data_IF_923165346695
#
_entry.id   IF_923165346695
#
_cell.length_a   1.000
_cell.length_b   1.000
_cell.length_c   1.000
_cell.angle_alpha   90.00
_cell.angle_beta   90.00
_cell.angle_gamma   90.00
#
_symmetry.space_group_name_H-M   'P 1'
#
loop_
_entity.id
_entity.type
_entity.pdbx_description
1 polymer ?
#
# COMPACT_ATOMS: atom_id res chain seq x y z
N UNK A 1 8.75 -2.99 -31.34
CA UNK A 1 9.43 -3.15 -30.28
C UNK A 1 8.51 -3.83 -29.05
N UNK A 2 7.91 -4.71 -30.02
CA UNK A 2 6.78 -5.35 -29.11
C UNK A 2 6.87 -7.15 -28.18
N UNK A 3 8.80 -7.14 -29.04
CA UNK A 3 8.96 -8.89 -28.74
C UNK A 3 10.14 -8.91 -27.13
N UNK A 4 10.39 -7.85 -26.81
CA UNK A 4 11.51 -7.75 -25.85
C UNK A 4 11.33 -8.26 -24.42
N UNK A 5 9.95 -8.43 -23.49
CA UNK A 5 10.02 -8.95 -22.61
C UNK A 5 8.67 -10.37 -22.62
N UNK A 6 9.47 -11.30 -22.47
CA UNK A 6 8.68 -12.26 -22.11
C UNK A 6 7.23 -12.62 -21.35
N UNK A 7 6.47 -13.02 -21.44
CA UNK A 7 5.13 -13.15 -20.14
C UNK A 7 6.18 -13.13 -18.71
N UNK A 8 6.84 -14.18 -18.28
CA UNK A 8 7.52 -14.20 -17.49
C UNK A 8 8.43 -12.74 -16.92
N UNK A 9 8.59 -12.02 -17.68
CA UNK A 9 9.52 -10.46 -17.57
C UNK A 9 8.63 -9.87 -17.49
N UNK A 10 7.68 -9.72 -17.92
CA UNK A 10 6.54 -8.83 -17.39
C UNK A 10 5.97 -8.91 -16.16
N UNK A 11 5.72 -10.09 -15.65
CA UNK A 11 5.25 -10.85 -14.39
C UNK A 11 6.34 -10.19 -13.81
N UNK A 12 7.72 -10.73 -13.62
CA UNK A 12 8.99 -10.26 -12.61
C UNK A 12 8.84 -8.38 -12.40
N UNK A 13 8.64 -7.59 -13.89
CA UNK A 13 8.91 -5.97 -13.87
C UNK A 13 7.20 -5.35 -13.08
N UNK A 14 5.93 -6.66 -13.40
CA UNK A 14 4.94 -5.81 -12.77
C UNK A 14 5.11 -6.06 -11.39
N UNK A 15 5.67 -7.30 -10.79
CA UNK A 15 6.26 -7.37 -9.49
C UNK A 15 7.00 -6.35 -8.77
N UNK A 16 8.05 -6.32 -9.54
CA UNK A 16 9.13 -5.98 -8.87
C UNK A 16 8.85 -3.89 -8.62
N UNK A 17 8.47 -3.50 -9.67
CA UNK A 17 8.61 -1.83 -9.88
C UNK A 17 6.66 -1.51 -8.99
N UNK A 18 5.95 -2.20 -10.19
CA UNK A 18 4.37 -1.66 -9.64
C UNK A 18 3.91 -2.29 -8.52
N UNK A 19 3.72 -2.91 -8.02
CA UNK A 19 3.48 -3.51 -7.28
C UNK A 19 4.45 -3.49 -5.88
N UNK A 20 5.57 -3.65 -5.90
CA UNK A 20 6.27 -2.87 -4.34
C UNK A 20 6.01 -1.21 -4.38
N UNK A 21 5.47 -0.74 -5.76
CA UNK A 21 5.00 0.50 -5.43
C UNK A 21 3.75 1.01 -4.87
N UNK A 22 3.20 0.34 -5.19
CA UNK A 22 1.54 0.33 -4.74
C UNK A 22 1.78 -0.27 -3.03
N UNK A 23 2.30 -1.64 -3.03
CA UNK A 23 2.18 -2.45 -1.65
C UNK A 23 2.66 -1.62 -0.58
N UNK A 24 3.88 -0.40 -1.09
CA UNK A 24 4.69 -0.05 0.07
C UNK A 24 4.57 1.49 0.16
N UNK A 25 3.82 1.97 -0.83
CA UNK A 25 3.77 3.76 -0.93
C UNK A 25 2.85 4.06 0.34
N UNK A 26 2.02 3.18 1.24
CA UNK A 26 1.12 3.33 2.48
C UNK A 26 1.27 5.01 3.02
N UNK A 27 2.40 5.10 3.27
CA UNK A 27 2.41 6.48 3.70
C UNK A 27 2.35 7.86 2.61
N UNK A 28 1.40 7.83 1.54
CA UNK A 28 1.34 8.34 0.57
C UNK A 28 -0.11 8.20 0.74
N UNK A 29 -0.91 6.68 0.88
CA UNK A 29 -2.59 6.12 0.54
C UNK A 29 -2.83 6.46 1.91
N UNK A 30 -2.05 6.26 3.59
CA UNK A 30 -2.34 6.39 3.98
C UNK A 30 -3.96 7.27 4.57
N UNK A 31 -3.84 8.25 4.22
CA UNK A 31 -4.93 9.76 4.06
C UNK A 31 -6.15 9.73 2.92
N UNK A 32 -5.15 8.81 1.47
CA UNK A 32 -5.82 8.99 0.38
C UNK A 32 -7.40 8.34 0.32
N UNK A 33 -8.39 9.16 -0.36
CA UNK A 33 -10.04 9.30 -0.74
C UNK A 33 -9.96 7.38 -0.63
N UNK A 34 -11.15 6.99 -0.52
CA UNK A 34 -10.98 5.61 -0.99
C UNK A 34 -11.36 4.91 -2.86
N UNK A 35 -11.89 6.34 -3.29
CA UNK A 35 -12.16 6.58 -4.81
C UNK A 35 -10.65 6.63 -5.22
N UNK A 36 -9.53 6.64 -4.67
CA UNK A 36 -8.48 6.75 -5.26
C UNK A 36 -7.67 5.54 -4.90
N UNK A 37 -8.09 4.60 -4.02
CA UNK A 37 -7.63 3.19 -3.94
C UNK A 37 -8.38 2.42 -4.61
N UNK A 38 -9.22 2.49 -4.60
CA UNK A 38 -9.71 1.83 -6.34
C UNK A 38 -9.57 2.34 -7.49
N UNK A 39 -8.47 3.24 -7.63
CA UNK A 39 -8.24 3.50 -8.77
C UNK A 39 -6.54 2.64 -9.26
N UNK A 40 -6.04 2.55 -7.68
CA UNK A 40 -5.07 1.17 -7.54
C UNK A 40 -5.62 -0.06 -7.95
N UNK A 41 -6.47 -0.19 -7.53
CA UNK A 41 -6.95 -2.07 -7.31
C UNK A 41 -7.57 -2.06 -9.36
N UNK A 42 -7.99 -1.02 -9.86
CA UNK A 42 -7.70 -0.77 -11.48
C UNK A 42 -6.78 -1.42 -12.15
N UNK A 43 -5.46 -0.93 -11.75
CA UNK A 43 -4.19 -0.58 -12.30
C UNK A 43 -3.91 -2.18 -11.93
N UNK A 44 -4.28 -2.83 -10.98
CA UNK A 44 -3.88 -4.33 -10.46
C UNK A 44 -4.60 -4.85 -12.05
N UNK A 45 -5.68 -4.66 -11.72
CA UNK A 45 -6.89 -5.39 -12.37
C UNK A 45 -6.49 -5.40 -14.34
N UNK A 46 -5.73 -4.51 -14.59
CA UNK A 46 -5.21 -3.94 -15.20
C UNK A 46 -4.24 -4.56 -16.18
N UNK A 47 -2.86 -4.64 -15.45
CA UNK A 47 -1.73 -5.13 -15.17
C UNK A 47 -2.11 -7.13 -15.59
N UNK A 48 -2.70 -7.20 -14.84
CA UNK A 48 -3.14 -8.61 -14.44
C UNK A 48 -3.63 -9.20 -15.79
N UNK A 49 -4.49 -8.37 -16.09
CA UNK A 49 -5.43 -8.77 -17.39
C UNK A 49 -4.29 -8.91 -18.65
N UNK A 50 -3.33 -7.70 -18.90
CA UNK A 50 -2.38 -7.64 -19.59
C UNK A 50 -1.09 -8.80 -19.79
N UNK A 51 -1.25 -9.25 -17.95
CA UNK A 51 -0.28 -10.75 -18.06
C UNK A 51 -0.79 -12.05 -18.48
N UNK A 52 -2.08 -12.09 -18.32
CA UNK A 52 -2.90 -13.14 -18.30
C UNK A 52 -3.07 -13.43 -20.17
N UNK A 53 -3.39 -12.37 -20.70
CA UNK A 53 -3.77 -12.19 -22.55
C UNK A 53 -2.79 -12.39 -22.58
N UNK A 54 -1.54 -12.26 -22.13
CA UNK A 54 -0.21 -12.74 -23.10
C UNK A 54 0.24 -13.53 -22.93
N UNK A 55 -1.12 -15.13 -22.10
CA UNK A 55 -0.23 -16.57 -22.09
C UNK A 55 0.34 -17.16 -20.97
N UNK A 56 0.68 -16.16 -19.58
CA UNK A 56 1.22 -16.87 -18.56
C UNK A 56 -0.10 -17.20 -17.16
N UNK A 57 -0.46 -18.34 -17.75
CA UNK A 57 -1.57 -19.06 -16.58
C UNK A 57 -0.69 -19.64 -15.42
N UNK A 58 -0.88 -18.41 -14.83
CA UNK A 58 -0.23 -18.70 -13.34
C UNK A 58 -1.25 -18.22 -12.62
N UNK A 59 -1.99 -18.47 -11.39
CA UNK A 59 -2.87 -17.75 -10.42
C UNK A 59 -2.35 -16.89 -9.44
N UNK A 60 -1.88 -15.75 -10.26
CA UNK A 60 -1.71 -14.39 -9.77
C UNK A 60 -2.67 -14.30 -8.40
N UNK A 61 -2.04 -15.15 -7.02
CA UNK A 61 -2.20 -14.67 -5.40
C UNK A 61 -2.54 -13.19 -5.46
N UNK A 62 -3.37 -13.03 -6.02
CA UNK A 62 -4.17 -11.24 -5.76
C UNK A 62 -4.82 -10.93 -4.25
N UNK A 63 -3.34 -11.26 -3.64
CA UNK A 63 -3.69 -10.71 -2.30
C UNK A 63 -3.95 -9.56 -2.69
N UNK A 64 -5.31 -9.07 -2.01
CA UNK A 64 -5.72 -7.45 -2.45
C UNK A 64 -4.96 -6.34 -1.42
N UNK A 65 -4.70 -6.00 -2.63
CA UNK A 65 -3.60 -5.00 -1.79
C UNK A 65 -3.91 -4.35 -0.56
N UNK A 66 -5.49 -4.12 -0.33
CA UNK A 66 -5.56 -3.38 1.11
C UNK A 66 -4.97 -4.15 2.19
N UNK A 67 -4.87 -5.41 2.13
CA UNK A 67 -4.11 -6.04 3.41
C UNK A 67 -2.71 -5.82 3.56
N UNK A 68 -2.20 -5.67 2.38
CA UNK A 68 -0.65 -5.31 2.55
C UNK A 68 -0.34 -3.84 2.89
N UNK A 69 -1.63 -3.30 2.28
CA UNK A 69 -1.43 -1.76 2.98
C UNK A 69 -2.09 -1.27 4.27
N UNK A 70 -2.54 -2.12 5.00
CA UNK A 70 -3.31 -2.21 5.97
C UNK A 70 -1.50 -2.82 7.01
N UNK A 71 -1.25 -3.76 6.84
CA UNK A 71 -0.29 -4.17 7.31
C UNK A 71 0.76 -2.99 7.61
N UNK A 72 1.13 -2.51 6.52
CA UNK A 72 2.10 -2.05 5.92
C UNK A 72 1.90 -0.52 6.65
N UNK A 73 0.78 0.08 6.97
CA UNK A 73 0.48 1.29 7.68
C UNK A 73 0.62 0.84 9.45
N UNK A 74 -0.50 -0.19 9.45
CA UNK A 74 -0.13 -1.19 11.08
C UNK A 74 1.96 -0.75 11.33
N UNK A 75 2.27 -1.48 10.43
CA UNK A 75 3.60 -1.48 11.02
C UNK A 75 4.25 0.03 11.25
N UNK A 76 4.36 0.85 9.79
CA UNK A 76 4.29 2.16 9.85
C UNK A 76 4.04 3.05 11.65
N UNK A 77 2.82 2.94 11.74
CA UNK A 77 2.33 3.58 12.85
C UNK A 77 3.24 2.85 14.44
N UNK A 78 3.17 1.13 14.21
CA UNK A 78 3.74 0.76 15.04
C UNK A 78 5.68 1.32 15.44
N UNK A 79 6.34 1.58 14.44
CA UNK A 79 7.26 2.26 14.05
C UNK A 79 7.49 3.55 14.96
N UNK A 80 6.47 4.51 14.21
CA UNK A 80 6.71 5.97 15.22
C UNK A 80 6.18 5.61 16.68
N UNK A 81 5.25 5.08 17.23
CA UNK A 81 5.10 4.93 18.61
C UNK A 81 5.60 4.35 19.36
N UNK A 82 5.62 3.25 19.14
CA UNK A 82 6.71 2.08 19.98
C UNK A 82 8.22 2.50 19.97
N UNK A 83 8.61 2.01 17.96
CA UNK A 83 10.17 1.63 18.01
C UNK A 83 10.54 3.81 18.34
N UNK A 84 10.10 4.53 18.07
CA UNK A 84 10.38 5.99 17.70
C UNK A 84 11.46 6.27 16.81
N UNK A 85 11.42 5.38 15.67
CA UNK A 85 12.26 5.33 14.88
C UNK A 85 12.90 7.18 14.34
N UNK A 86 14.32 7.51 14.23
CA UNK A 86 14.18 9.13 14.40
C UNK A 86 13.92 9.67 12.99
N UNK A 87 13.85 8.91 11.77
CA UNK A 87 13.31 9.89 10.60
C UNK A 87 12.01 9.83 10.60
N UNK A 88 11.22 9.47 11.48
CA UNK A 88 9.12 9.33 11.16
C UNK A 88 9.07 10.00 12.14
N UNK A 89 10.02 11.01 13.03
CA UNK A 89 10.05 11.81 14.37
C UNK A 89 8.72 12.80 13.68
N UNK A 90 8.66 13.27 12.36
CA UNK A 90 7.88 14.18 12.38
C UNK A 90 6.50 13.70 11.92
N UNK A 91 6.04 12.23 11.46
CA UNK A 91 4.89 11.73 11.35
C UNK A 91 4.31 11.58 12.76
N UNK A 92 4.98 11.65 13.93
CA UNK A 92 4.86 11.73 15.03
C UNK A 92 3.62 12.76 15.91
N UNK A 93 2.41 12.51 15.97
CA UNK A 93 1.10 13.40 16.26
C UNK A 93 1.41 13.53 17.74
N UNK A 94 1.39 14.15 18.58
CA UNK A 94 1.46 14.09 20.25
C UNK A 94 -0.50 13.36 19.95
N UNK A 95 0.07 11.89 20.72
CA UNK A 95 -1.37 11.26 21.42
C UNK A 95 -2.37 12.12 21.44
N UNK A 96 -3.52 12.49 20.87
CA UNK A 96 -4.63 13.38 21.74
C UNK A 96 -5.52 12.47 22.50
N UNK A 97 -5.08 12.02 23.29
CA UNK A 97 -5.64 11.61 24.76
C UNK A 97 -5.50 12.43 25.93
N UNK A 98 -6.58 13.50 25.95
CA UNK A 98 -6.93 14.13 26.99
C UNK A 98 -7.73 15.12 26.95
N UNK A 99 -8.76 15.37 26.51
CA UNK A 99 -9.15 16.98 26.60
C UNK A 99 -11.02 16.65 26.34
N UNK A 100 -11.31 15.18 26.71
CA UNK A 100 -12.95 15.27 26.42
C UNK A 100 -12.92 14.14 27.90
N UNK A 101 -12.08 14.16 28.83
CA UNK A 101 -12.19 14.15 30.13
C UNK A 101 -12.35 15.10 30.97
N UNK A 102 -11.78 16.29 30.77
CA UNK A 102 -12.12 17.57 31.92
C UNK A 102 -13.63 17.93 31.80
N UNK A 103 -14.34 17.43 32.22
CA UNK A 103 -15.63 18.45 32.58
C UNK A 103 -15.24 19.30 33.76
N UNK A 104 -16.32 20.27 33.64
CA UNK A 104 -15.64 21.63 34.59
C UNK A 104 -16.44 20.92 36.06
N UNK A 105 -15.05 21.24 36.72
CA UNK A 105 -15.61 21.03 38.08
C UNK A 105 -16.78 21.95 38.69
N UNK A 106 -18.39 21.30 38.93
CA UNK A 106 -18.77 21.93 39.88
C UNK A 106 -19.03 21.24 41.29
#
# INVERSE_FOLDING_TARGET
MSWLLDNQGLEILYKAQVRSSMEYACLGWGGAANKHLALLDKVQGRAVRLIRDSGAGRNHDSTAFSTARDVAGLTVMYKVHQQRVPHLHTLRQPLRRARLLQGPLP
#
